data_IF_894770340489
#
_entry.id   IF_894770340489
#
_cell.length_a   1.000
_cell.length_b   1.000
_cell.length_c   1.000
_cell.angle_alpha   90.00
_cell.angle_beta   90.00
_cell.angle_gamma   90.00
#
_symmetry.space_group_name_H-M   'P 1'
#
loop_
_entity.id
_entity.type
_entity.pdbx_description
1 polymer ?
#
# COMPACT_ATOMS: atom_id res chain seq x y z
N UNK A 1 1.55 -6.60 20.35
CA UNK A 1 0.83 -5.27 19.41
C UNK A 1 -0.30 -6.28 19.16
N UNK A 2 -1.34 -6.26 19.41
CA UNK A 2 -2.52 -6.51 18.93
C UNK A 2 -2.81 -6.11 17.22
N UNK A 3 -3.38 -6.86 16.22
CA UNK A 3 -2.98 -6.25 14.88
C UNK A 3 -4.54 -5.64 15.22
N UNK A 4 -5.64 -5.95 15.56
CA UNK A 4 -6.72 -4.89 15.53
C UNK A 4 -6.62 -3.75 16.22
N UNK A 5 -5.60 -3.07 16.95
CA UNK A 5 -5.69 -2.29 17.33
C UNK A 5 -4.33 -1.75 17.04
N UNK A 6 -3.31 -2.20 16.25
CA UNK A 6 -2.98 -1.04 14.61
C UNK A 6 -3.19 -1.12 14.08
N UNK A 7 -4.18 -2.01 13.25
CA UNK A 7 -5.55 -1.65 12.16
C UNK A 7 -6.01 -0.44 12.44
N UNK A 8 -7.05 -0.38 13.58
CA UNK A 8 -7.51 0.61 14.21
C UNK A 8 -7.08 2.12 14.10
N UNK A 9 -6.18 2.34 14.86
CA UNK A 9 -5.51 3.56 14.77
C UNK A 9 -4.88 3.83 13.13
N UNK A 10 -4.02 2.92 12.49
CA UNK A 10 -4.14 3.23 11.13
C UNK A 10 -5.25 3.73 10.48
N UNK A 11 -6.09 3.08 10.33
CA UNK A 11 -7.59 3.49 10.19
C UNK A 11 -7.75 5.38 10.10
N UNK A 12 -7.60 5.30 11.88
CA UNK A 12 -8.29 6.55 12.42
C UNK A 12 -7.51 7.63 11.32
N UNK A 13 -6.12 7.22 11.77
CA UNK A 13 -4.64 8.12 10.84
C UNK A 13 -5.01 8.42 9.24
N UNK A 14 -5.73 7.25 9.01
CA UNK A 14 -5.90 7.17 7.08
C UNK A 14 -7.31 8.35 6.80
N UNK A 15 -8.26 8.24 7.94
CA UNK A 15 -9.44 8.99 7.70
C UNK A 15 -9.04 10.87 8.34
N UNK A 16 -8.32 11.06 9.30
CA UNK A 16 -7.84 12.55 9.43
C UNK A 16 -6.89 12.91 8.64
N UNK A 17 -6.47 12.00 7.97
CA UNK A 17 -4.83 12.75 7.08
C UNK A 17 -5.61 13.00 6.26
N UNK A 18 -6.57 11.82 5.29
CA UNK A 18 -7.71 12.73 3.91
C UNK A 18 -8.27 13.42 4.06
N UNK A 19 -8.92 13.85 4.84
CA UNK A 19 -9.75 15.15 5.16
C UNK A 19 -9.03 16.31 5.38
N UNK A 20 -7.90 16.35 5.82
CA UNK A 20 -6.62 17.47 6.09
C UNK A 20 -6.14 17.49 4.40
N UNK A 21 -6.24 16.37 3.42
CA UNK A 21 -5.79 16.92 2.25
C UNK A 21 -4.26 15.95 2.06
N UNK A 22 -4.17 15.13 3.00
CA UNK A 22 -3.02 14.14 2.97
C UNK A 22 -3.22 13.09 2.43
N UNK A 23 -2.14 11.91 1.89
CA UNK A 23 -2.69 11.04 1.13
C UNK A 23 -1.99 9.78 2.52
N UNK A 24 -2.41 8.56 1.91
CA UNK A 24 -1.85 7.01 2.93
C UNK A 24 -0.74 7.09 3.97
N UNK A 25 -1.23 7.28 5.05
CA UNK A 25 -0.60 7.55 6.64
C UNK A 25 -0.29 5.84 6.78
N UNK A 26 -1.42 4.78 6.18
CA UNK A 26 -1.03 3.39 7.21
C UNK A 26 -0.06 2.67 6.62
N UNK A 27 1.59 3.30 6.86
CA UNK A 27 2.70 2.43 6.53
C UNK A 27 2.97 1.96 7.60
N UNK A 28 3.08 0.98 8.27
CA UNK A 28 3.62 0.35 9.26
C UNK A 28 5.00 -0.46 8.79
N UNK A 29 5.54 -0.19 7.85
CA UNK A 29 6.56 -0.89 7.57
C UNK A 29 7.55 0.08 6.75
N UNK A 30 8.92 0.70 6.79
CA UNK A 30 9.64 1.14 6.25
C UNK A 30 10.61 1.90 6.50
N UNK A 31 9.83 3.15 7.30
CA UNK A 31 10.73 4.72 7.71
C UNK A 31 11.35 4.36 8.88
N UNK A 32 10.93 3.33 9.91
CA UNK A 32 11.62 2.88 11.18
C UNK A 32 12.40 1.80 11.08
N UNK A 33 12.53 0.69 10.15
CA UNK A 33 13.64 0.13 10.31
C UNK A 33 15.12 0.28 10.19
N UNK A 34 15.27 1.48 8.71
CA UNK A 34 16.84 1.74 8.82
C UNK A 34 17.24 2.03 10.43
N UNK A 35 16.48 3.65 10.66
CA UNK A 35 16.99 4.07 12.03
C UNK A 35 17.23 2.61 13.33
N UNK A 36 15.95 1.46 13.40
CA UNK A 36 15.97 0.82 13.97
C UNK A 36 17.04 -0.62 14.20
N UNK A 37 17.31 -0.57 13.33
CA UNK A 37 18.48 -1.57 13.08
C UNK A 37 19.88 -1.08 13.13
N UNK A 38 20.09 0.44 12.98
CA UNK A 38 21.42 1.18 13.65
C UNK A 38 21.33 2.03 14.92
N UNK A 39 20.31 2.28 15.05
CA UNK A 39 20.51 3.30 16.30
C UNK A 39 20.50 2.29 17.95
N UNK A 40 19.38 1.29 18.19
CA UNK A 40 19.10 0.39 19.22
C UNK A 40 18.00 1.31 20.18
N UNK A 41 17.83 2.36 19.75
CA UNK A 41 17.00 3.59 21.23
C UNK A 41 15.12 3.29 20.58
N UNK A 42 14.84 4.04 21.78
CA UNK A 42 13.66 4.30 21.59
C UNK A 42 12.61 4.66 20.39
N UNK A 43 12.42 3.65 19.57
CA UNK A 43 10.81 4.03 18.58
C UNK A 43 10.11 5.31 18.49
N UNK A 44 9.49 5.34 20.09
CA UNK A 44 8.44 5.96 20.06
C UNK A 44 9.11 7.75 20.20
N UNK A 45 9.89 7.78 20.29
CA UNK A 45 10.47 9.13 21.05
C UNK A 45 10.69 9.58 19.56
N UNK A 46 11.85 9.25 19.28
CA UNK A 46 12.01 9.60 17.53
C UNK A 46 10.73 9.61 16.27
N UNK A 47 9.37 8.99 16.55
CA UNK A 47 8.70 8.98 16.00
C UNK A 47 7.45 10.44 16.31
N UNK A 48 7.86 10.71 17.37
CA UNK A 48 7.19 12.33 17.82
C UNK A 48 7.75 13.29 17.32
N UNK A 49 9.36 13.38 17.33
CA UNK A 49 10.06 13.94 17.25
C UNK A 49 10.19 14.76 15.73
N UNK A 50 10.05 13.68 14.32
CA UNK A 50 10.10 13.60 13.29
C UNK A 50 8.35 13.89 12.84
N UNK A 51 7.38 13.98 13.86
CA UNK A 51 5.82 14.79 13.62
C UNK A 51 6.25 15.98 14.08
N UNK A 52 7.10 16.14 14.80
CA UNK A 52 7.39 17.63 15.49
C UNK A 52 7.33 18.64 14.32
N UNK A 53 8.94 17.73 13.97
CA UNK A 53 10.07 18.75 12.96
C UNK A 53 9.05 18.74 11.39
N UNK A 54 8.49 17.50 11.08
CA UNK A 54 7.63 17.76 9.95
C UNK A 54 6.08 18.82 10.26
N UNK A 55 5.43 19.02 11.24
CA UNK A 55 4.73 20.22 11.37
C UNK A 55 5.00 21.40 11.72
N UNK A 56 6.84 21.69 12.16
CA UNK A 56 7.00 22.55 12.42
C UNK A 56 7.61 23.22 10.58
N UNK A 57 8.33 22.49 9.80
CA UNK A 57 8.61 22.78 8.29
C UNK A 57 7.51 22.77 7.69
N UNK A 58 6.37 22.42 7.67
CA UNK A 58 5.15 22.45 7.02
C UNK A 58 4.59 23.68 7.13
N UNK A 59 4.46 24.23 8.19
CA UNK A 59 3.74 25.44 8.74
C UNK A 59 4.86 26.97 8.52
N UNK A 60 6.11 26.50 8.05
CA UNK A 60 7.06 27.29 7.83
C UNK A 60 7.36 27.61 6.19
N UNK A 61 6.63 26.81 5.58
CA UNK A 61 6.43 26.69 4.64
C UNK A 61 7.65 26.62 3.31
N UNK A 62 8.81 25.73 4.23
CA UNK A 62 10.05 24.96 3.63
C UNK A 62 9.50 24.12 2.64
N UNK A 63 9.34 24.70 1.06
CA UNK A 63 9.02 23.84 -0.01
C UNK A 63 10.24 22.30 -0.10
N UNK A 64 9.81 21.50 0.33
CA UNK A 64 10.32 20.29 0.33
C UNK A 64 11.33 19.86 -1.25
N UNK A 65 11.12 20.36 -1.70
CA UNK A 65 11.00 20.34 -3.15
C UNK A 65 12.44 21.08 -3.85
N UNK A 66 12.59 22.46 -3.25
CA UNK A 66 13.67 23.12 -3.27
C UNK A 66 14.70 22.66 -2.28
N UNK A 67 14.89 21.85 -1.10
CA UNK A 67 15.85 21.32 -0.64
C UNK A 67 16.09 20.25 -1.07
N UNK A 68 15.43 18.94 -2.00
CA UNK A 68 15.60 18.08 -1.97
C UNK A 68 16.32 17.86 -3.55
N UNK A 69 17.92 17.24 -3.51
CA UNK A 69 18.79 17.00 -4.47
C UNK A 69 17.61 15.76 -4.75
N UNK A 70 17.59 15.82 -6.37
CA UNK A 70 16.61 14.35 -7.06
C UNK A 70 17.63 13.35 -7.29
N UNK A 71 18.78 13.21 -7.41
CA UNK A 71 19.59 11.79 -7.06
C UNK A 71 19.65 11.16 -6.15
N UNK A 72 19.80 12.50 -4.94
CA UNK A 72 19.65 11.33 -3.46
C UNK A 72 18.37 11.18 -2.90
N UNK A 73 17.43 11.70 -3.45
CA UNK A 73 16.31 11.39 -3.20
C UNK A 73 15.54 9.65 -3.81
N UNK A 74 16.12 9.78 -4.95
CA UNK A 74 15.93 8.45 -5.73
C UNK A 74 16.73 7.20 -5.28
N UNK A 75 18.39 7.59 -4.75
CA UNK A 75 18.82 6.70 -3.94
C UNK A 75 18.22 5.89 -3.18
N UNK A 76 17.60 7.50 -2.44
CA UNK A 76 17.29 7.04 -1.03
C UNK A 76 16.11 6.20 -0.88
N UNK A 77 15.38 6.57 -2.11
CA UNK A 77 13.71 5.45 -2.15
C UNK A 77 13.90 3.68 -2.74
N UNK A 78 14.92 3.70 -3.48
CA UNK A 78 15.76 2.50 -3.64
C UNK A 78 16.04 1.80 -2.82
N UNK A 79 16.96 1.72 -2.05
CA UNK A 79 17.89 1.10 -1.12
C UNK A 79 17.11 1.12 0.46
N UNK A 80 16.68 2.65 0.46
CA UNK A 80 16.01 2.45 2.33
C UNK A 80 14.52 2.05 1.62
N UNK A 81 13.68 1.99 1.17
CA UNK A 81 12.21 1.91 1.17
C UNK A 81 11.73 1.25 -0.47
N UNK A 82 12.35 0.85 -1.91
CA UNK A 82 11.92 -0.23 -2.34
C UNK A 82 12.65 -1.27 -2.20
N UNK A 83 13.82 -1.34 -2.07
CA UNK A 83 14.82 -3.11 -2.12
C UNK A 83 14.01 -3.37 -0.70
N UNK A 84 14.40 -3.34 0.27
CA UNK A 84 13.39 -4.04 2.09
C UNK A 84 12.09 -4.41 1.55
N UNK A 85 11.38 -3.80 1.27
CA UNK A 85 9.59 -4.00 0.34
C UNK A 85 10.17 -5.41 -0.30
N UNK A 86 10.89 -5.10 -1.37
CA UNK A 86 10.80 -6.53 -1.82
C UNK A 86 11.81 -7.76 -1.44
N UNK A 87 12.66 -7.43 -1.15
CA UNK A 87 12.85 -8.75 0.27
C UNK A 87 11.87 -9.12 1.25
N UNK A 88 11.01 -8.51 2.02
CA UNK A 88 10.32 -9.01 2.67
C UNK A 88 8.92 -9.82 1.88
N UNK A 89 8.77 -9.03 0.85
CA UNK A 89 7.85 -9.24 0.03
C UNK A 89 8.16 -10.67 -0.78
N UNK A 90 9.38 -10.94 -1.37
CA UNK A 90 10.11 -12.40 -1.45
C UNK A 90 10.44 -12.91 -0.19
N UNK A 91 10.61 -13.11 0.93
CA UNK A 91 10.55 -13.66 1.69
C UNK A 91 8.99 -13.91 2.26
N UNK A 92 8.18 -13.19 2.34
CA UNK A 92 6.90 -13.98 2.30
C UNK A 92 6.40 -14.89 1.13
N UNK A 93 6.64 -14.63 0.14
CA UNK A 93 6.19 -15.79 -0.99
C UNK A 93 7.23 -16.44 -0.90
N UNK A 94 8.34 -16.88 0.10
CA UNK A 94 9.28 -18.34 -0.21
C UNK A 94 8.31 -19.59 1.12
N UNK A 95 7.98 -18.60 1.88
CA UNK A 95 7.30 -18.98 2.95
C UNK A 95 5.63 -19.82 2.89
N UNK A 96 5.25 -18.99 1.86
CA UNK A 96 4.19 -19.20 1.97
C UNK A 96 3.56 -20.12 0.44
N UNK A 97 2.85 -20.98 0.54
CA UNK A 97 2.73 -21.78 -1.01
C UNK A 97 1.37 -21.11 -1.91
N UNK A 98 2.11 -19.86 -1.93
CA UNK A 98 1.19 -18.98 -2.70
C UNK A 98 2.10 -18.27 -4.28
N UNK A 99 3.13 -18.95 -4.79
CA UNK A 99 3.94 -18.71 -5.89
C UNK A 99 3.13 -18.02 -7.03
N UNK A 100 2.17 -18.90 -7.60
CA UNK A 100 0.93 -18.33 -8.32
C UNK A 100 0.15 -17.68 -8.12
N UNK A 101 -0.14 -16.71 -6.80
CA UNK A 101 -0.62 -15.98 -6.54
C UNK A 101 -0.30 -14.42 -6.91
N UNK A 102 1.39 -14.92 -5.89
CA UNK A 102 2.63 -13.54 -6.56
C UNK A 102 2.86 -12.91 -7.77
N UNK A 103 2.82 -14.72 -8.65
CA UNK A 103 2.84 -13.88 -9.95
C UNK A 103 1.53 -13.00 -10.75
N UNK A 104 0.62 -13.57 -10.78
CA UNK A 104 -0.18 -12.88 -10.71
C UNK A 104 -0.84 -11.62 -10.71
N UNK A 105 -0.01 -10.81 -9.23
CA UNK A 105 -0.45 -9.62 -8.68
C UNK A 105 0.52 -9.15 -9.30
N UNK A 106 2.00 -9.61 -9.39
CA UNK A 106 2.84 -8.70 -10.45
C UNK A 106 2.90 -8.46 -11.74
N UNK A 107 2.45 -9.39 -12.57
CA UNK A 107 1.84 -9.12 -14.06
C UNK A 107 0.47 -8.04 -14.14
N UNK A 108 -0.39 -8.33 -13.47
CA UNK A 108 -1.42 -7.80 -13.39
C UNK A 108 -1.36 -6.35 -12.86
N UNK A 109 -0.69 -6.26 -12.45
CA UNK A 109 0.16 -5.06 -11.43
C UNK A 109 0.79 -4.30 -12.35
N UNK A 110 1.73 -4.98 -13.65
CA UNK A 110 2.36 -4.41 -14.39
C UNK A 110 2.05 -3.91 -15.87
N UNK A 111 0.96 -5.09 -15.91
CA UNK A 111 0.07 -4.25 -17.40
C UNK A 111 -1.01 -3.74 -17.21
N UNK A 112 -2.01 -3.87 -15.96
CA UNK A 112 -2.49 -2.68 -15.91
C UNK A 112 -2.44 -1.11 -14.52
N UNK A 113 -2.27 -2.38 -13.34
CA UNK A 113 -2.36 -1.23 -12.50
C UNK A 113 -1.76 -1.90 -11.09
N UNK A 114 -0.95 -1.41 -10.13
CA UNK A 114 -1.13 -1.99 -8.94
C UNK A 114 -2.27 -2.66 -8.32
N UNK A 115 -3.43 -1.41 -8.15
CA UNK A 115 -4.67 -1.61 -7.53
C UNK A 115 -5.20 -2.74 -7.92
N UNK A 116 -5.17 -2.75 -9.48
CA UNK A 116 -6.18 -3.93 -10.38
C UNK A 116 -5.92 -5.01 -9.81
N UNK A 117 -3.91 -5.34 -9.94
CA UNK A 117 -3.48 -6.84 -9.86
C UNK A 117 -3.78 -6.78 -8.16
N UNK A 118 -3.89 -6.11 -7.09
CA UNK A 118 -4.15 -6.99 -5.59
C UNK A 118 -5.40 -7.14 -5.80
N UNK A 119 -6.59 -6.62 -6.15
CA UNK A 119 -7.85 -6.79 -6.06
C UNK A 119 -8.42 -7.99 -6.80
N UNK A 120 -7.77 -8.12 -8.09
CA UNK A 120 -7.69 -9.24 -8.85
C UNK A 120 -7.41 -10.41 -8.17
N UNK A 121 -6.31 -10.53 -7.70
CA UNK A 121 -5.68 -11.25 -6.68
C UNK A 121 -6.27 -11.93 -5.76
N UNK A 122 -6.63 -11.09 -4.89
CA UNK A 122 -7.95 -11.28 -3.20
C UNK A 122 -8.55 -12.02 -4.06
N UNK A 123 -9.51 -11.36 -4.96
CA UNK A 123 -10.57 -12.03 -5.81
C UNK A 123 -10.48 -13.31 -6.12
N UNK A 124 -9.29 -13.90 -6.57
CA UNK A 124 -9.29 -15.19 -7.27
C UNK A 124 -8.47 -16.12 -6.20
N UNK A 125 -7.83 -15.47 -5.38
CA UNK A 125 -7.76 -16.47 -4.06
C UNK A 125 -8.80 -16.78 -2.99
N UNK A 126 -9.64 -15.30 -2.96
CA UNK A 126 -10.78 -16.01 -1.80
C UNK A 126 -11.91 -17.05 -2.41
N UNK A 127 -11.73 -17.00 -3.71
CA UNK A 127 -12.75 -17.69 -4.45
C UNK A 127 -12.06 -19.45 -4.13
N UNK A 128 -10.83 -19.44 -4.11
CA UNK A 128 -9.94 -20.68 -4.23
C UNK A 128 -9.85 -21.42 -5.46
N UNK A 129 -9.81 -20.20 -6.28
CA UNK A 129 -9.40 -20.66 -8.21
C UNK A 129 -7.80 -20.53 -8.18
N UNK A 130 -6.87 -19.54 -7.17
CA UNK A 130 -5.61 -20.04 -6.92
C UNK A 130 -5.37 -19.75 -5.53
N UNK A 131 -4.15 -20.53 -5.19
CA UNK A 131 -3.32 -21.04 -3.85
C UNK A 131 -3.90 -21.78 -2.76
N UNK A 132 -4.16 -21.78 -1.90
CA UNK A 132 -4.99 -22.90 -0.75
C UNK A 132 -6.07 -23.01 -0.81
N UNK A 133 -6.67 -24.10 -1.53
CA UNK A 133 -8.18 -24.28 -1.58
C UNK A 133 -9.06 -24.42 -0.50
N UNK A 134 -7.91 -25.40 0.67
CA UNK A 134 -8.13 -25.59 1.91
C UNK A 134 -8.57 -24.62 2.48
N UNK A 135 -8.03 -22.82 2.66
CA UNK A 135 -8.17 -21.95 2.95
C UNK A 135 -9.48 -21.48 2.38
N UNK A 136 -10.08 -21.10 1.36
CA UNK A 136 -10.91 -20.97 0.56
C UNK A 136 -12.38 -21.90 1.01
N UNK A 137 -12.21 -23.07 1.21
CA UNK A 137 -13.00 -24.08 1.83
C UNK A 137 -13.94 -23.55 3.53
N UNK A 138 -12.83 -23.20 4.17
CA UNK A 138 -12.75 -22.77 5.58
C UNK A 138 -13.39 -21.11 5.95
N UNK A 139 -13.40 -20.50 4.75
CA UNK A 139 -13.76 -19.02 4.66
C UNK A 139 -15.93 -19.02 4.71
N UNK A 140 -16.10 -17.92 4.82
CA UNK A 140 -17.52 -18.11 5.18
C UNK A 140 -18.17 -17.52 3.62
N UNK A 141 -19.13 -17.64 3.45
CA UNK A 141 -19.67 -17.21 1.93
C UNK A 141 -19.62 -15.34 2.05
N UNK A 142 -19.65 -14.71 2.80
CA UNK A 142 -19.50 -13.58 3.25
C UNK A 142 -17.91 -12.96 2.58
N UNK A 143 -16.93 -13.76 3.36
CA UNK A 143 -15.40 -13.54 3.10
C UNK A 143 -15.34 -14.18 1.69
N UNK A 144 -16.03 -15.10 0.99
CA UNK A 144 -15.50 -15.63 0.04
C UNK A 144 -15.47 -15.00 -1.39
N UNK A 145 -16.73 -14.38 -1.58
CA UNK A 145 -17.17 -13.33 -2.39
C UNK A 145 -17.86 -12.79 -2.58
N UNK A 146 -18.42 -12.15 -2.01
CA UNK A 146 -19.42 -10.63 -1.34
C UNK A 146 -18.12 -9.97 -1.73
N UNK A 147 -17.20 -9.75 -0.16
CA UNK A 147 -16.68 -8.35 0.21
C UNK A 147 -15.34 -8.83 -1.00
N UNK A 148 -14.51 -9.84 -1.61
CA UNK A 148 -13.75 -9.23 -2.47
C UNK A 148 -14.41 -9.32 -3.74
N UNK A 149 -15.53 -9.68 -3.91
CA UNK A 149 -16.37 -9.24 -5.17
C UNK A 149 -16.96 -7.50 -5.14
N UNK A 150 -17.30 -7.36 -4.26
CA UNK A 150 -17.56 -5.53 -4.01
C UNK A 150 -16.10 -4.91 -4.08
N UNK A 151 -15.01 -5.35 -3.17
CA UNK A 151 -14.14 -4.44 -3.69
C UNK A 151 -13.91 -4.19 -5.33
N UNK A 152 -13.54 -5.90 -5.68
CA UNK A 152 -12.84 -5.51 -6.96
C UNK A 152 -13.38 -4.76 -7.96
N UNK A 153 -15.11 -4.46 -7.82
CA UNK A 153 -15.70 -3.46 -8.88
C UNK A 153 -15.80 -2.18 -8.31
N UNK A 154 -15.65 -1.73 -6.85
CA UNK A 154 -15.28 -0.54 -6.45
C UNK A 154 -14.24 -0.05 -7.01
N UNK A 155 -12.95 -0.72 -6.17
CA UNK A 155 -11.55 -0.77 -7.22
C UNK A 155 -11.95 0.26 -9.06
N UNK A 156 -12.03 -1.16 -9.23
CA UNK A 156 -12.07 -1.18 -11.11
C UNK A 156 -12.97 -0.02 -11.57
N UNK A 157 -14.31 0.57 -10.70
CA UNK A 157 -14.72 1.29 -11.70
C UNK A 157 -14.18 2.80 -10.72
N UNK A 158 -13.32 2.63 -9.68
CA UNK A 158 -12.92 4.34 -9.26
C UNK A 158 -11.70 4.22 -10.31
N UNK A 159 -10.73 3.35 -10.78
CA UNK A 159 -9.71 3.31 -11.72
C UNK A 159 -10.34 3.79 -13.09
N UNK A 160 -11.77 3.33 -13.50
CA UNK A 160 -12.17 3.08 -15.15
C UNK A 160 -12.87 5.00 -14.54
N UNK A 161 -13.22 5.29 -13.63
CA UNK A 161 -13.84 7.14 -13.76
C UNK A 161 -12.29 7.67 -14.04
N UNK A 162 -11.48 7.76 -13.09
CA UNK A 162 -10.00 8.61 -13.17
C UNK A 162 -9.26 8.39 -14.36
N UNK A 163 -9.25 7.58 -15.32
CA UNK A 163 -8.78 6.95 -16.00
C UNK A 163 -7.54 6.32 -16.61
N UNK A 164 -7.02 5.45 -15.08
CA UNK A 164 -5.83 4.88 -14.62
C UNK A 164 -6.02 3.71 -15.11
N UNK A 165 -6.82 3.16 -15.96
CA UNK A 165 -6.94 1.56 -17.43
C UNK A 165 -6.45 1.74 -18.33
N UNK A 166 -5.29 1.08 -18.66
CA UNK A 166 -4.90 1.37 -19.85
C UNK A 166 -5.31 0.95 -20.92
N UNK A 167 -5.79 1.99 -21.79
CA UNK A 167 -6.49 1.91 -23.27
C UNK A 167 -7.72 2.66 -22.83
N UNK A 168 -8.40 2.47 -21.98
CA UNK A 168 -9.91 3.35 -21.80
C UNK A 168 -9.61 4.83 -20.93
N UNK A 169 -10.13 5.51 -21.77
CA UNK A 169 -10.15 7.33 -21.37
C UNK A 169 -11.03 7.27 -20.81
N UNK A 170 -10.43 8.10 -19.38
CA UNK A 170 -12.05 8.13 -18.39
C UNK A 170 -12.93 9.02 -18.35
N UNK A 171 -14.04 7.91 -17.68
CA UNK A 171 -15.88 8.02 -17.95
C UNK A 171 -15.56 9.29 -17.37
N UNK A 172 -15.07 10.40 -16.57
CA UNK A 172 -15.70 11.54 -15.87
C UNK A 172 -14.43 12.39 -17.02
N UNK A 173 -15.62 13.30 -17.76
CA UNK A 173 -15.12 14.49 -18.33
C UNK A 173 -13.81 15.46 -18.22
N UNK A 174 -13.91 15.60 -16.18
CA UNK A 174 -12.89 16.33 -15.89
C UNK A 174 -11.44 15.80 -15.81
N UNK A 175 -11.62 14.56 -15.27
CA UNK A 175 -10.44 13.81 -15.81
C UNK A 175 -9.99 13.21 -17.44
N UNK A 176 -10.88 13.83 -18.57
CA UNK A 176 -10.01 13.50 -20.03
C UNK A 176 -8.93 14.24 -20.27
N UNK A 177 -8.07 14.30 -20.17
CA UNK A 177 -6.90 15.39 -20.49
C UNK A 177 -6.72 14.79 -22.17
#
# INVERSE_FOLDING_TARGET
>A
MDIDDTMTSASFRQVVGSVLGGSNFASSWGTYIVPAAIAKRPIPAGALLTALFCIIAGVWGYPMDLAIWQPVMCVALIVGVFIPLLEAGMEMTREGKTTQSAAIVVFASALVNPAFGWSLTLLLDNLGLIGSKERSANLTKMSRWIIPGIMFVVLTGVMAIVGMLPGIPALMANFRH
#
